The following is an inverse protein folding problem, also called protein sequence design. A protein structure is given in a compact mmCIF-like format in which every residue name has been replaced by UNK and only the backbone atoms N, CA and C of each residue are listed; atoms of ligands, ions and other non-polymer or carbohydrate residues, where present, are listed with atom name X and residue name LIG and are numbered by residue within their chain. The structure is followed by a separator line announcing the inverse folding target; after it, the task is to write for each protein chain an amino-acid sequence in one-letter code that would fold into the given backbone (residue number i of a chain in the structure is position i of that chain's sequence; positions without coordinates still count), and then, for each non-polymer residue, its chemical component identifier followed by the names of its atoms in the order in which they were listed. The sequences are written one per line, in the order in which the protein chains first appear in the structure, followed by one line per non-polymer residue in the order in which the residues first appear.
data_IF_005769575585
#
_entry.id   IF_005769575585
#
_cell.length_a   1.000
_cell.length_b   1.000
_cell.length_c   1.000
_cell.angle_alpha   90.00
_cell.angle_beta   90.00
_cell.angle_gamma   90.00
#
_symmetry.space_group_name_H-M   'P 1'
#
loop_
_entity.id
_entity.type
_entity.pdbx_description
1 polymer ?
#
# COMPACT_ATOMS: atom_id res chain seq x y z
N UNK A 1 -1.49 1.58 6.43
CA UNK A 1 -1.87 0.73 8.00
C UNK A 1 -2.32 1.82 9.24
N UNK A 2 -1.08 2.75 9.06
CA UNK A 2 -0.89 2.88 10.90
C UNK A 2 -2.21 4.04 11.27
N UNK A 3 -2.99 4.84 10.10
CA UNK A 3 -4.38 5.51 10.61
C UNK A 3 -4.84 4.28 10.65
N UNK A 4 -5.51 3.55 9.17
CA UNK A 4 -6.69 2.17 9.72
C UNK A 4 -6.57 1.27 11.06
N UNK A 5 -5.18 1.32 11.89
CA UNK A 5 -4.74 0.85 12.74
C UNK A 5 -5.44 1.20 13.81
N UNK A 6 -4.72 2.50 13.98
CA UNK A 6 -5.11 3.49 15.04
C UNK A 6 -6.42 4.13 15.53
N UNK A 7 -7.53 3.89 14.06
CA UNK A 7 -8.50 4.21 13.97
C UNK A 7 -9.75 3.11 14.27
N UNK A 8 -9.16 1.63 13.87
CA UNK A 8 -9.95 0.50 13.95
C UNK A 8 -11.12 0.68 15.26
N UNK A 9 -10.52 0.75 16.29
CA UNK A 9 -11.52 0.75 17.55
C UNK A 9 -12.94 1.56 17.19
N UNK A 10 -12.61 2.70 16.66
CA UNK A 10 -13.87 3.49 16.58
C UNK A 10 -14.67 3.11 15.31
N UNK A 11 -13.82 2.68 14.50
CA UNK A 11 -14.98 2.09 13.11
C UNK A 11 -15.64 0.87 13.47
N UNK A 12 -14.79 0.32 14.58
CA UNK A 12 -15.58 -1.38 14.52
C UNK A 12 -16.63 -0.94 15.91
N UNK A 13 -16.40 0.06 16.46
CA UNK A 13 -17.71 0.51 17.80
C UNK A 13 -18.48 1.07 16.57
N UNK A 14 -18.76 1.33 15.62
CA UNK A 14 -19.64 1.86 14.48
C UNK A 14 -20.06 0.37 13.99
N UNK A 15 -19.25 -0.23 13.44
CA UNK A 15 -19.45 -1.17 12.62
C UNK A 15 -20.12 -2.90 13.25
N UNK A 16 -20.00 -2.76 14.14
CA UNK A 16 -20.48 -3.93 15.11
C UNK A 16 -21.22 -3.65 16.25
N UNK A 17 -21.95 -2.90 16.68
CA UNK A 17 -22.18 -2.82 18.10
C UNK A 17 -23.15 -4.28 19.14
N UNK A 18 -22.75 -4.98 18.72
CA UNK A 18 -23.25 -6.60 19.26
C UNK A 18 -22.11 -6.94 19.87
N UNK A 19 -20.60 -6.79 19.53
CA UNK A 19 -19.01 -7.28 20.06
C UNK A 19 -19.03 -6.17 20.64
N UNK A 20 -17.70 -6.67 21.51
CA UNK A 20 -16.84 -5.45 21.94
C UNK A 20 -15.42 -5.31 20.83
N UNK A 21 -15.39 -4.18 21.10
CA UNK A 21 -14.57 -3.41 19.97
C UNK A 21 -13.26 -3.78 19.84
N UNK A 22 -12.48 -3.82 21.01
CA UNK A 22 -11.57 -4.32 21.75
C UNK A 22 -11.51 -6.16 21.05
N UNK A 23 -12.73 -6.52 20.83
CA UNK A 23 -11.69 -8.07 20.82
C UNK A 23 -11.79 -8.05 19.08
N UNK A 24 -12.66 -7.38 18.30
CA UNK A 24 -12.61 -7.26 17.02
C UNK A 24 -11.09 -6.15 16.22
N UNK A 25 -10.41 -5.68 17.32
CA UNK A 25 -8.85 -4.93 17.41
C UNK A 25 -7.84 -6.34 17.46
N UNK A 26 -8.13 -7.20 18.18
CA UNK A 26 -7.40 -8.12 18.48
C UNK A 26 -7.53 -8.99 17.21
N UNK A 27 -8.55 -9.73 17.07
CA UNK A 27 -9.04 -10.14 15.70
C UNK A 27 -8.05 -9.65 14.68
N UNK A 28 -8.28 -8.56 14.47
CA UNK A 28 -7.95 -7.77 13.39
C UNK A 28 -6.36 -7.98 13.13
N UNK A 29 -5.43 -7.58 14.33
CA UNK A 29 -3.66 -7.37 14.31
C UNK A 29 -3.68 -8.76 14.12
N UNK A 30 -4.24 -10.09 14.68
CA UNK A 30 -3.86 -11.30 14.25
C UNK A 30 -4.29 -11.52 13.06
N UNK A 31 -5.38 -11.40 12.38
CA UNK A 31 -5.37 -11.70 10.80
C UNK A 31 -3.95 -10.98 9.56
N UNK A 32 -4.04 -9.39 10.43
CA UNK A 32 -2.55 -8.30 9.61
C UNK A 32 -1.48 -9.85 9.78
N UNK A 33 -1.33 -10.04 11.06
CA UNK A 33 0.27 -11.20 11.16
C UNK A 33 -0.07 -11.89 10.24
N UNK A 34 -1.28 -12.73 10.13
CA UNK A 34 -1.05 -14.39 9.43
C UNK A 34 -0.69 -13.84 8.06
N UNK A 35 -0.97 -12.71 7.42
CA UNK A 35 -1.62 -12.25 5.84
C UNK A 35 0.40 -11.92 6.08
N UNK A 36 1.07 -11.37 6.96
CA UNK A 36 2.50 -11.12 6.65
C UNK A 36 2.73 -12.42 6.74
N UNK A 37 2.93 -13.41 7.04
CA UNK A 37 3.00 -14.46 6.17
C UNK A 37 2.96 -15.22 4.89
N UNK A 38 1.43 -14.99 4.76
CA UNK A 38 0.58 -15.47 3.58
C UNK A 38 1.67 -14.96 2.09
N UNK A 39 1.74 -12.97 2.64
CA UNK A 39 2.59 -12.23 1.86
C UNK A 39 4.18 -12.71 1.30
N UNK A 40 4.55 -12.71 2.60
CA UNK A 40 6.25 -13.59 2.37
C UNK A 40 6.07 -14.97 1.47
N UNK A 41 5.02 -15.68 1.44
CA UNK A 41 5.12 -16.95 0.85
C UNK A 41 4.70 -16.83 -0.56
N UNK A 42 3.89 -15.77 -0.88
CA UNK A 42 3.11 -15.68 -2.40
C UNK A 42 4.18 -14.64 -3.08
N UNK A 43 5.01 -13.83 -2.42
CA UNK A 43 5.84 -13.19 -3.13
C UNK A 43 6.71 -13.71 -4.06
N UNK A 44 7.36 -15.38 -3.12
CA UNK A 44 8.12 -15.83 -4.06
C UNK A 44 7.46 -16.31 -5.51
N UNK A 45 6.40 -17.07 -5.48
CA UNK A 45 5.66 -17.59 -5.86
C UNK A 45 4.91 -16.71 -7.31
N UNK A 46 4.17 -15.57 -7.12
CA UNK A 46 3.55 -14.76 -7.81
C UNK A 46 4.55 -13.55 -9.28
N UNK A 47 5.72 -13.68 -7.58
CA UNK A 47 6.87 -12.17 -8.40
C UNK A 47 6.35 -11.02 -7.81
N UNK A 48 7.25 -9.88 -7.28
CA UNK A 48 7.34 -8.68 -6.58
C UNK A 48 6.29 -7.69 -7.52
N UNK A 49 6.04 -7.59 -8.76
CA UNK A 49 5.33 -6.71 -9.57
C UNK A 49 3.89 -7.50 -9.64
N UNK A 50 3.17 -8.26 -9.89
CA UNK A 50 2.30 -8.71 -9.91
C UNK A 50 1.73 -8.47 -8.48
N UNK A 51 2.65 -8.98 -7.64
CA UNK A 51 1.73 -9.05 -6.11
C UNK A 51 1.40 -7.67 -5.60
N UNK A 52 2.11 -6.80 -5.91
CA UNK A 52 2.19 -5.68 -5.64
C UNK A 52 0.53 -4.65 -6.39
N UNK A 53 0.93 -5.26 -7.73
CA UNK A 53 -0.15 -4.93 -8.55
C UNK A 53 -1.60 -5.34 -8.36
N UNK A 54 -1.89 -6.64 -7.67
CA UNK A 54 -3.28 -6.88 -7.69
C UNK A 54 -3.50 -6.77 -6.31
N UNK A 55 -2.68 -7.10 -5.09
CA UNK A 55 -2.90 -6.44 -3.73
C UNK A 55 -2.92 -5.29 -3.48
N UNK A 56 -2.13 -4.17 -4.38
CA UNK A 56 -3.16 -2.21 -4.23
C UNK A 56 -4.41 -2.18 -5.00
N UNK A 57 -4.88 -2.87 -6.19
CA UNK A 57 -5.55 -2.80 -6.88
C UNK A 57 -7.10 -3.45 -5.39
N UNK A 58 -6.63 -4.84 -5.42
CA UNK A 58 -7.51 -5.11 -4.09
C UNK A 58 -8.09 -4.69 -3.26
N UNK A 59 -7.07 -3.65 -2.83
CA UNK A 59 -6.88 -2.77 -1.24
C UNK A 59 -7.52 -1.90 -1.95
N UNK A 60 -7.77 -0.87 -2.57
CA UNK A 60 -8.65 -0.09 -3.79
C UNK A 60 -9.88 -0.52 -3.52
N UNK A 61 -10.24 -1.43 -4.67
CA UNK A 61 -11.87 -1.82 -4.43
C UNK A 61 -12.03 -1.96 -2.98
N UNK A 62 -11.64 -2.59 -1.97
CA UNK A 62 -11.94 -2.76 -0.88
C UNK A 62 -12.02 -1.28 0.06
N UNK A 63 -11.23 -0.39 -0.08
CA UNK A 63 -11.42 1.34 -0.07
C UNK A 63 -12.79 1.45 -0.47
N UNK A 64 -12.87 1.40 -1.60
CA UNK A 64 -14.16 1.95 -2.45
C UNK A 64 -15.44 1.49 -1.71
N UNK A 65 -15.71 0.25 -1.43
CA UNK A 65 -16.50 -0.68 -1.15
C UNK A 65 -16.73 0.02 0.27
N UNK A 66 -15.93 -0.07 1.29
CA UNK A 66 -15.92 0.86 2.71
C UNK A 66 -16.66 1.99 2.88
N UNK A 67 -15.92 2.49 1.36
CA UNK A 67 -16.33 4.24 1.66
C UNK A 67 -17.88 4.52 0.99
N UNK A 68 -18.13 3.74 0.41
CA UNK A 68 -19.73 3.67 -0.24
C UNK A 68 -20.53 3.06 0.94
N UNK A 69 -20.18 2.05 1.75
CA UNK A 69 -20.99 1.54 2.90
C UNK A 69 -20.73 2.59 3.73
N UNK A 70 -19.97 3.06 4.34
CA UNK A 70 -19.88 4.02 5.73
C UNK A 70 -20.97 5.55 5.39
N UNK A 71 -20.97 5.85 3.86
CA UNK A 71 -21.76 6.66 3.27
C UNK A 71 -22.94 6.37 3.13
N UNK A 72 -23.60 5.57 2.70
CA UNK A 72 -24.71 4.88 1.89
C UNK A 72 -25.79 3.88 3.34
N UNK A 73 -24.72 3.30 4.35
CA UNK A 73 -25.36 2.62 5.38
C UNK A 73 -25.89 1.65 4.20
N UNK A 74 -25.98 1.14 3.45
CA UNK A 74 -26.68 -0.06 2.59
C UNK A 74 -26.75 -1.56 2.55
N UNK A 75 -25.61 -1.75 3.04
CA UNK A 75 -25.86 -3.20 3.76
C UNK A 75 -25.58 -3.61 5.39
N UNK A 76 -25.66 -4.65 5.56
CA UNK A 76 -25.83 -4.78 7.22
C UNK A 76 -24.12 -4.43 7.51
N UNK A 77 -24.43 -4.04 8.75
CA UNK A 77 -23.24 -3.67 10.01
C UNK A 77 -21.76 -4.62 9.81
N UNK A 78 -21.73 -6.11 9.69
CA UNK A 78 -21.18 -7.15 9.76
C UNK A 78 -20.16 -6.98 8.40
N UNK A 79 -21.07 -6.64 7.05
CA UNK A 79 -20.36 -6.43 5.63
C UNK A 79 -19.26 -5.47 5.71
N UNK A 80 -19.30 -4.40 6.72
CA UNK A 80 -17.96 -3.52 6.50
C UNK A 80 -16.88 -4.22 7.66
N UNK A 81 -16.76 -4.79 8.78
CA UNK A 81 -16.15 -5.35 9.43
C UNK A 81 -15.36 -6.29 8.53
N UNK A 82 -16.08 -7.46 7.93
CA UNK A 82 -15.18 -8.45 6.96
C UNK A 82 -14.69 -7.55 5.76
N UNK A 83 -14.80 -6.20 5.17
CA UNK A 83 -14.00 -5.62 4.19
C UNK A 83 -13.05 -4.95 5.05
N UNK A 84 -12.87 -4.73 6.20
CA UNK A 84 -11.94 -4.08 7.19
C UNK A 84 -10.99 -5.12 7.05
N UNK A 85 -11.21 -6.45 7.46
CA UNK A 85 -9.96 -7.47 7.55
C UNK A 85 -9.58 -8.01 6.35
N UNK A 86 -10.53 -8.02 4.99
CA UNK A 86 -10.02 -7.80 4.07
C UNK A 86 -8.76 -7.18 3.11
N UNK A 87 -9.18 -5.35 3.78
CA UNK A 87 -8.38 -4.35 3.23
C UNK A 87 -7.19 -4.84 4.01
N UNK A 88 -6.87 -5.13 5.62
CA UNK A 88 -5.47 -5.16 6.26
C UNK A 88 -5.14 -6.75 5.78
N UNK A 89 -5.66 -7.58 5.17
CA UNK A 89 -5.35 -8.87 4.70
C UNK A 89 -4.37 -8.23 3.24
N UNK A 90 -5.16 -7.67 2.52
CA UNK A 90 -4.64 -7.75 1.30
C UNK A 90 -3.26 -6.42 1.45
N UNK A 91 -3.80 -5.15 1.72
CA UNK A 91 -2.63 -4.25 1.80
C UNK A 91 -1.30 -5.15 2.85
N UNK A 92 -1.76 -5.52 3.51
CA UNK A 92 -0.04 -6.34 4.17
C UNK A 92 0.27 -7.32 3.47
N UNK A 93 -0.16 -7.75 2.84
CA UNK A 93 0.43 -8.93 1.29
C UNK A 93 1.27 -7.92 0.48
N UNK A 94 0.76 -6.93 -0.07
CA UNK A 94 0.99 -5.76 -1.00
C UNK A 94 2.39 -4.64 -0.19
N UNK A 95 1.55 -3.60 -0.50
CA UNK A 95 2.29 -2.57 0.69
C UNK A 95 3.08 -3.05 1.59
N UNK A 96 2.84 -3.82 2.53
CA UNK A 96 3.52 -4.48 3.60
C UNK A 96 5.00 -5.35 3.25
N UNK A 97 4.59 -6.11 2.61
CA UNK A 97 5.53 -7.22 2.60
C UNK A 97 6.94 -7.01 1.31
N UNK A 98 5.96 -6.34 0.26
CA UNK A 98 6.62 -5.85 -1.61
C UNK A 98 7.93 -4.95 -1.52
N UNK A 99 7.33 -3.65 -0.30
CA UNK A 99 8.64 -2.66 -0.24
C UNK A 99 10.12 -2.71 0.07
N UNK A 100 9.82 -4.09 1.34
CA UNK A 100 10.86 -4.28 2.16
C UNK A 100 11.52 -5.73 1.57
N UNK A 101 11.09 -6.11 0.77
CA UNK A 101 11.69 -7.23 -0.42
C UNK A 101 12.53 -6.52 -1.58
N UNK A 102 11.82 -5.43 -1.84
CA UNK A 102 12.27 -4.63 -2.98
C UNK A 102 13.62 -3.61 -2.53
N UNK A 103 13.37 -3.17 -1.56
CA UNK A 103 15.04 -1.98 -1.35
C UNK A 103 16.19 -3.34 -0.77
N UNK A 104 15.53 -4.58 -0.38
CA UNK A 104 16.73 -5.81 -0.37
C UNK A 104 16.97 -5.90 -1.91
N UNK A 105 16.46 -6.10 -2.63
CA UNK A 105 16.80 -6.43 -4.00
C UNK A 105 17.56 -6.00 -5.11
N UNK A 106 16.98 -4.48 -5.22
CA UNK A 106 17.34 -3.02 -5.92
C UNK A 106 19.23 -2.47 -5.04
N UNK A 107 19.23 -2.36 -4.37
CA UNK A 107 20.38 -1.91 -3.81
C UNK A 107 21.43 -2.82 -3.46
N UNK A 108 22.52 -2.46 -3.55
CA UNK A 108 24.04 -2.89 -3.43
C UNK A 108 24.04 -3.18 -1.95
N UNK A 109 25.15 -4.17 -1.65
CA UNK A 109 25.24 -4.61 -0.25
C UNK A 109 25.60 -3.34 1.09
N UNK A 110 26.54 -2.58 -0.08
CA UNK A 110 27.35 -1.47 0.56
C UNK A 110 26.32 -0.08 0.93
N UNK A 111 25.27 0.12 -0.05
CA UNK A 111 24.45 1.16 0.20
C UNK A 111 22.76 0.95 0.94
N UNK A 112 22.49 -0.37 1.15
CA UNK A 112 21.70 -1.09 1.45
C UNK A 112 21.01 -0.55 2.94
N UNK A 113 21.92 -0.69 3.76
CA UNK A 113 21.91 0.10 5.27
C UNK A 113 21.13 1.41 4.89
N UNK A 114 21.56 2.41 4.72
CA UNK A 114 21.70 3.51 4.30
C UNK A 114 20.23 3.48 3.55
N UNK A 115 20.16 3.20 2.65
CA UNK A 115 18.70 3.40 1.79
C UNK A 115 17.56 2.58 2.85
N UNK A 116 17.91 2.14 3.46
CA UNK A 116 16.56 1.44 3.84
C UNK A 116 16.08 2.39 4.97
N UNK A 117 17.51 2.88 5.66
CA UNK A 117 17.27 3.25 6.93
C UNK A 117 16.45 5.16 6.54
N UNK A 118 16.44 5.93 5.25
CA UNK A 118 16.17 6.76 4.85
C UNK A 118 14.56 6.27 4.17
N UNK A 119 14.69 5.51 3.56
CA UNK A 119 13.40 4.90 3.27
C UNK A 119 12.15 4.73 4.38
N UNK A 120 12.43 3.99 5.40
CA UNK A 120 12.68 3.71 7.02
C UNK A 120 11.44 5.13 7.81
N UNK A 121 11.96 5.75 7.88
CA UNK A 121 12.26 7.33 8.27
C UNK A 121 11.12 8.51 7.34
N UNK A 122 11.68 7.87 6.27
CA UNK A 122 10.31 8.60 5.04
C UNK A 122 9.31 8.24 5.04
N UNK A 123 8.83 6.61 5.57
CA UNK A 123 7.61 6.17 5.69
C UNK A 123 6.99 6.56 6.60
N UNK A 124 7.66 7.12 7.66
CA UNK A 124 7.27 7.09 8.99
C UNK A 124 6.68 8.64 9.03
N UNK A 125 7.44 9.34 8.47
CA UNK A 125 7.50 10.89 8.45
C UNK A 125 5.77 10.76 7.48
N UNK A 126 5.82 10.31 6.47
CA UNK A 126 4.80 10.11 5.66
C UNK A 126 3.48 9.95 6.45
N UNK A 127 3.99 8.76 6.94
CA UNK A 127 2.50 8.24 8.10
C UNK A 127 1.72 9.28 9.01
N UNK A 128 3.04 9.91 9.92
CA UNK A 128 2.84 11.02 10.78
C UNK A 128 2.07 11.95 10.16
N UNK A 129 2.23 12.07 8.95
CA UNK A 129 1.85 13.54 8.24
C UNK A 129 0.39 13.22 8.01
N UNK A 130 0.04 11.60 7.44
CA UNK A 130 -1.49 11.67 7.05
C UNK A 130 -2.75 11.74 8.42
N UNK A 131 -1.28 10.93 9.64
CA UNK A 131 -2.41 11.34 10.99
C UNK A 131 -2.90 12.00 11.04
N UNK A 132 -1.84 13.20 11.03
CA UNK A 132 -2.13 14.30 11.48
C UNK A 132 -3.29 15.42 10.90
N UNK A 133 -3.32 14.97 9.39
CA UNK A 133 -4.09 15.69 8.42
C UNK A 133 -5.54 14.90 8.65
N UNK A 134 -5.36 13.30 9.20
CA UNK A 134 -6.85 12.51 9.20
C UNK A 134 -7.75 12.75 10.18
N UNK A 135 -7.46 13.48 11.30
CA UNK A 135 -8.49 13.89 12.09
C UNK A 135 -9.37 15.09 11.41
N UNK A 136 -8.74 16.51 11.54
CA UNK A 136 -9.22 17.28 10.66
C UNK A 136 -10.04 17.05 9.22
N UNK A 137 -9.26 15.77 8.32
CA UNK A 137 -9.91 15.24 7.64
C UNK A 137 -11.26 15.09 7.37
N UNK A 138 -11.53 14.12 8.57
CA UNK A 138 -12.94 13.39 8.52
C UNK A 138 -13.61 14.62 9.29
N UNK A 139 -13.17 15.17 10.16
CA UNK A 139 -13.88 16.15 10.92
C UNK A 139 -14.70 16.80 9.60
N UNK A 140 -14.16 17.35 8.64
CA UNK A 140 -14.79 18.93 7.96
C UNK A 140 -15.48 17.49 6.60
N UNK A 141 -14.79 16.45 6.22
CA UNK A 141 -15.75 15.61 5.06
C UNK A 141 -16.49 14.52 5.24
N UNK A 142 -16.47 13.88 6.81
CA UNK A 142 -16.24 12.97 7.24
C UNK A 142 -15.61 11.36 6.56
N UNK A 143 -16.22 10.51 7.29
CA UNK A 143 -15.31 9.37 7.65
C UNK A 143 -15.35 8.51 5.68
N UNK A 144 -16.79 8.58 5.06
CA UNK A 144 -16.92 7.85 3.72
C UNK A 144 -15.53 9.03 2.80
N UNK A 145 -15.90 10.01 2.47
CA UNK A 145 -15.25 10.48 1.53
C UNK A 145 -13.30 10.28 1.83
N UNK A 146 -12.82 10.21 3.14
CA UNK A 146 -11.64 9.84 3.28
C UNK A 146 -11.51 8.30 2.95
N UNK A 147 -12.07 7.46 2.68
CA UNK A 147 -11.86 6.24 2.26
C UNK A 147 -11.49 6.20 0.51
N UNK A 148 -12.19 7.40 0.15
CA UNK A 148 -11.97 7.39 -1.19
C UNK A 148 -10.80 7.87 -1.70
N UNK A 149 -10.17 8.80 -0.40
CA UNK A 149 -9.15 9.58 -0.88
C UNK A 149 -7.66 8.28 -1.09
N UNK A 150 -7.86 7.45 -0.53
CA UNK A 150 -6.94 6.33 -0.03
C UNK A 150 -7.25 5.61 -1.55
N UNK A 151 -8.59 5.32 -1.59
CA UNK A 151 -8.35 4.34 -2.53
C UNK A 151 -7.96 4.85 -3.90
N UNK A 152 -8.34 6.03 -4.36
CA UNK A 152 -7.34 6.78 -5.42
C UNK A 152 -5.95 6.71 -5.37
N UNK A 153 -5.24 6.98 -3.98
CA UNK A 153 -3.41 6.83 -3.65
C UNK A 153 -3.35 5.16 -3.95
N UNK A 154 -4.67 4.38 -3.74
CA UNK A 154 -4.14 2.80 -4.22
C UNK A 154 -4.21 2.52 -5.68
N UNK A 155 -4.78 3.27 -6.64
CA UNK A 155 -5.09 3.36 -7.57
C UNK A 155 -3.81 3.96 -8.56
N UNK A 156 -3.28 5.08 -7.93
CA UNK A 156 -2.16 5.65 -8.49
C UNK A 156 -0.92 4.91 -8.18
N UNK A 157 -0.72 4.57 -7.25
CA UNK A 157 0.01 3.39 -6.27
C UNK A 157 0.00 2.33 -7.76
N UNK A 158 -0.88 1.49 -7.86
CA UNK A 158 -1.11 0.55 -9.00
C UNK A 158 -0.34 0.96 -10.61
N UNK A 159 -0.74 2.53 -10.77
CA UNK A 159 -0.03 2.90 -11.98
C UNK A 159 1.37 3.28 -12.27
N UNK A 160 1.56 3.83 -11.17
CA UNK A 160 3.41 3.73 -10.58
C UNK A 160 3.90 2.24 -10.65
N UNK A 161 3.51 1.49 -9.83
CA UNK A 161 4.12 0.10 -10.47
C UNK A 161 3.84 -0.39 -11.67
N UNK A 162 2.71 0.15 -12.40
CA UNK A 162 2.64 -0.70 -13.93
C UNK A 162 4.11 -0.12 -14.86
N UNK A 163 4.25 1.14 -14.33
CA UNK A 163 5.03 2.48 -15.19
C UNK A 163 6.74 1.88 -15.24
N UNK A 164 6.83 1.78 -13.34
CA UNK A 164 8.19 2.69 -13.24
C UNK A 164 9.10 1.36 -12.29
N UNK A 165 8.42 0.02 -12.08
CA UNK A 165 9.15 -1.03 -11.54
C UNK A 165 9.41 -1.83 -12.33
N UNK A 166 10.15 -2.57 -12.99
CA UNK A 166 10.48 -3.65 -13.70
C UNK A 166 10.21 -4.84 -12.85
N UNK A 167 9.76 -6.09 -13.50
CA UNK A 167 10.18 -7.42 -12.94
C UNK A 167 11.95 -7.78 -12.23
N UNK A 168 11.96 -7.57 -10.86
CA UNK A 168 13.28 -8.25 -10.21
C UNK A 168 12.86 -9.50 -9.99
N UNK A 169 12.01 -10.66 -10.11
CA UNK A 169 11.88 -11.73 -9.63
C UNK A 169 13.46 -12.53 -10.90
N UNK A 170 14.41 -13.21 -9.76
CA UNK A 170 15.54 -14.27 -9.88
C UNK A 170 16.58 -13.45 -10.86
N UNK A 171 16.47 -11.87 -10.90
CA UNK A 171 17.58 -11.19 -11.92
C UNK A 171 18.29 -10.72 -10.95
N UNK A 172 19.98 -11.03 -10.99
CA UNK A 172 20.86 -10.85 -10.24
C UNK A 172 20.99 -9.24 -10.07
N UNK A 173 21.31 -8.32 -8.86
CA UNK A 173 21.48 -7.22 -8.98
C UNK A 173 21.86 -6.33 -10.01
N UNK A 174 23.26 -6.74 -10.52
CA UNK A 174 23.81 -6.01 -11.59
C UNK A 174 22.87 -6.08 -12.64
N UNK A 175 22.07 -6.90 -13.37
CA UNK A 175 21.24 -6.32 -14.25
C UNK A 175 19.72 -6.15 -14.03
N UNK A 176 19.73 -5.98 -12.53
CA UNK A 176 18.59 -4.97 -12.19
C UNK A 176 19.05 -3.57 -12.45
N UNK A 177 20.45 -2.99 -11.89
CA UNK A 177 21.09 -1.98 -12.20
C UNK A 177 21.23 -1.45 -13.39
N UNK A 178 21.38 -2.56 -14.66
CA UNK A 178 21.43 -1.78 -15.67
C UNK A 178 20.05 -1.57 -16.37
N UNK A 179 19.13 -2.03 -16.34
CA UNK A 179 17.09 -2.14 -16.55
C UNK A 179 17.27 -0.84 -16.07
N UNK A 180 17.72 -0.27 -14.95
CA UNK A 180 17.03 1.27 -14.39
C UNK A 180 17.75 2.32 -15.13
N UNK A 181 19.31 1.70 -15.22
CA UNK A 181 19.93 2.80 -16.34
C UNK A 181 19.54 2.92 -17.88
N UNK A 182 19.37 1.91 -18.56
CA UNK A 182 18.66 1.77 -20.05
C UNK A 182 17.56 3.10 -20.03
N UNK A 183 16.36 2.63 -18.83
CA UNK A 183 15.35 3.33 -18.76
C UNK A 183 16.17 5.17 -18.95
N UNK A 184 16.62 5.01 -18.01
CA UNK A 184 17.36 6.91 -18.07
C UNK A 184 17.77 6.94 -18.87
N UNK A 185 18.51 6.32 -20.09
CA UNK A 185 19.07 6.54 -21.40
C UNK A 185 18.29 6.76 -22.59
N UNK A 186 17.41 5.85 -22.78
CA UNK A 186 16.34 6.15 -23.37
C UNK A 186 15.52 7.58 -23.61
N UNK A 187 15.20 8.35 -22.09
CA UNK A 187 14.54 9.49 -21.89
C UNK A 187 15.96 10.31 -22.45
N UNK A 188 17.31 10.14 -22.09
CA UNK A 188 18.05 11.61 -22.37
C UNK A 188 18.46 11.36 -23.85
N UNK A 189 18.30 10.35 -24.77
CA UNK A 189 18.37 10.72 -26.01
C UNK A 189 16.72 11.63 -26.90
N UNK A 190 15.91 10.83 -26.57
CA UNK A 190 14.41 12.51 -26.58
C UNK A 190 14.58 13.41 -25.89
N UNK A 191 15.13 14.18 -25.07
CA UNK A 191 15.35 15.22 -25.05
C UNK A 191 17.11 16.00 -25.53
N UNK A 192 17.88 15.07 -25.92
CA UNK A 192 18.62 15.67 -25.93
C UNK A 192 18.57 15.83 -27.66
N UNK A 193 17.78 15.01 -28.92
CA UNK A 193 17.48 15.37 -30.26
C UNK A 193 16.06 16.39 -29.96
N UNK A 194 15.30 17.22 -29.51
CA UNK A 194 14.97 17.79 -29.26
C UNK A 194 15.52 19.08 -28.91
N UNK A 195 16.65 19.42 -28.36
CA UNK A 195 17.48 20.51 -28.31
C UNK A 195 18.16 20.85 -29.10
N UNK A 196 18.24 19.86 -30.56
CA UNK A 196 19.27 20.18 -31.18
C UNK A 196 18.57 20.91 -32.32
N UNK A 197 17.30 20.84 -32.75
CA UNK A 197 16.26 21.38 -33.63
C UNK A 197 15.66 22.43 -33.47
N UNK A 198 16.53 23.13 -32.92
CA UNK A 198 16.14 25.09 -32.38
C UNK A 198 17.30 25.78 -33.39
#
# INVERSE_FOLDING_TARGET
MLVAQVYAEPLFAQAVPSMSSTICCVIFTLVTIMAGFIGSFLIERLGRRLLMIYASFCTGVCCVILGTQIQLHWGPHWVTAIFMYIFGLTYTCGAGTVPCVLIAEIFLPEIKSIASMLLSEWSLVCSFIVLFIFNPLVTAIGLGPVFYFFAVACFLSVIFCILFLPETQGLPVDIIQTLFAKKTVRRRYIMVDTEITF
#
